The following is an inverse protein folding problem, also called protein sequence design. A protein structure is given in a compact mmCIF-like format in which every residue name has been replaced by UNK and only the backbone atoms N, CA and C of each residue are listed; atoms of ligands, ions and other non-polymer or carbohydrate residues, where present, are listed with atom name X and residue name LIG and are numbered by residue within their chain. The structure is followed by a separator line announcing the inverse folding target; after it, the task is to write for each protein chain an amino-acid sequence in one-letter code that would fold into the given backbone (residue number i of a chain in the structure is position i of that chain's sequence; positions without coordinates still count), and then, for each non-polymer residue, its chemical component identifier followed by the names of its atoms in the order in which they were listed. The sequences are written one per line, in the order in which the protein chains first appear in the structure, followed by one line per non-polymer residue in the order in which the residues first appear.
data_IF_463996631333
#
_entry.id   IF_463996631333
#
_cell.length_a   1.000
_cell.length_b   1.000
_cell.length_c   1.000
_cell.angle_alpha   90.00
_cell.angle_beta   90.00
_cell.angle_gamma   90.00
#
_symmetry.space_group_name_H-M   'P 1'
#
loop_
_entity.id
_entity.type
_entity.pdbx_description
1 polymer ?
#
# COMPACT_ATOMS: atom_id res chain seq x y z
N UNK A 1 -4.70 9.28 18.22
CA UNK A 1 -5.03 10.88 18.11
C UNK A 1 -4.01 11.37 16.79
N UNK A 2 -4.83 11.60 15.97
CA UNK A 2 -4.13 12.89 14.89
C UNK A 2 -3.95 13.99 15.66
N UNK A 3 -2.38 14.12 15.73
CA UNK A 3 -2.04 15.79 16.16
C UNK A 3 -1.79 16.58 14.56
N UNK A 4 -2.53 17.89 14.65
CA UNK A 4 -2.61 18.31 13.74
C UNK A 4 -1.64 20.12 14.08
N UNK A 5 -0.96 20.16 13.31
CA UNK A 5 -0.36 21.93 14.16
C UNK A 5 0.13 22.42 12.45
N UNK A 6 0.25 23.55 12.39
CA UNK A 6 0.22 24.32 10.90
C UNK A 6 2.00 24.92 11.15
N UNK A 7 2.49 24.52 10.06
CA UNK A 7 3.99 24.65 9.22
C UNK A 7 3.61 25.84 9.17
N UNK A 8 4.11 26.89 9.31
CA UNK A 8 4.69 28.02 8.75
C UNK A 8 6.13 28.12 7.92
N UNK A 9 6.01 28.40 6.70
CA UNK A 9 7.42 29.00 6.20
C UNK A 9 7.33 30.19 5.33
N UNK A 10 8.55 30.91 5.38
CA UNK A 10 8.71 32.15 4.21
C UNK A 10 10.03 31.62 3.85
N UNK A 11 10.23 31.92 2.46
CA UNK A 11 11.54 32.04 1.93
C UNK A 11 12.03 33.92 1.67
N UNK A 12 13.17 33.94 1.14
CA UNK A 12 13.64 35.22 1.23
C UNK A 12 14.67 34.69 -0.38
N UNK A 13 14.63 35.91 -1.13
CA UNK A 13 15.72 36.22 -2.21
C UNK A 13 17.10 36.28 -2.03
N UNK A 14 17.97 35.35 -2.05
CA UNK A 14 19.39 35.37 -2.08
C UNK A 14 20.13 36.27 -3.41
N UNK A 15 19.53 37.63 -3.48
CA UNK A 15 20.16 38.76 -4.50
C UNK A 15 20.16 39.91 -3.82
N UNK A 16 20.73 40.78 -3.55
CA UNK A 16 21.13 42.26 -3.38
C UNK A 16 20.70 43.51 -3.08
N UNK A 17 19.12 42.81 -2.60
CA UNK A 17 18.16 43.89 -2.25
C UNK A 17 17.21 43.89 -0.93
N UNK A 18 16.64 44.60 -0.54
CA UNK A 18 15.57 44.59 0.80
C UNK A 18 14.61 43.31 0.28
N UNK A 19 15.51 42.24 0.95
CA UNK A 19 14.56 40.92 0.85
C UNK A 19 13.29 40.86 1.27
N UNK A 20 12.14 40.96 0.23
CA UNK A 20 10.80 40.46 0.02
C UNK A 20 10.07 39.10 0.79
N UNK A 21 10.03 39.00 1.65
CA UNK A 21 9.19 37.83 2.51
C UNK A 21 8.01 37.50 1.39
N UNK A 22 8.19 36.02 1.35
CA UNK A 22 7.33 35.20 0.42
C UNK A 22 6.17 35.52 1.35
N UNK A 23 4.64 35.21 0.85
CA UNK A 23 3.46 34.81 1.78
C UNK A 23 3.99 33.55 2.13
N UNK A 24 2.79 33.94 3.63
CA UNK A 24 2.34 32.03 4.39
C UNK A 24 2.10 31.12 3.62
N UNK A 25 2.94 30.22 3.66
CA UNK A 25 2.00 28.92 3.26
C UNK A 25 1.59 28.20 5.01
N UNK A 26 0.43 27.92 4.56
CA UNK A 26 -0.25 27.08 5.52
C UNK A 26 -0.26 25.17 5.49
N UNK A 27 0.45 24.63 6.15
CA UNK A 27 -0.08 23.39 6.47
C UNK A 27 -0.58 22.48 7.29
N UNK A 28 -1.40 21.89 7.19
CA UNK A 28 -2.44 20.76 7.76
C UNK A 28 -1.51 19.56 7.42
N UNK A 29 -0.54 18.93 9.12
CA UNK A 29 -0.31 17.27 9.06
C UNK A 29 -0.81 16.62 9.44
N UNK A 30 -0.91 15.35 9.54
CA UNK A 30 -1.72 14.55 10.24
C UNK A 30 0.57 13.50 10.74
N UNK A 31 -0.01 13.71 12.44
CA UNK A 31 1.14 12.86 12.94
C UNK A 31 0.66 11.75 13.18
N UNK A 32 1.23 10.65 12.68
CA UNK A 32 0.68 9.17 12.95
C UNK A 32 1.44 8.25 14.15
N UNK A 33 0.87 7.87 15.04
CA UNK A 33 1.77 6.94 16.19
C UNK A 33 1.85 5.71 15.44
N UNK A 34 3.05 5.36 15.04
CA UNK A 34 3.66 3.84 14.87
C UNK A 34 3.45 2.88 16.56
N UNK A 35 3.28 1.65 15.83
CA UNK A 35 3.14 0.63 17.26
C UNK A 35 1.37 0.12 17.13
N UNK A 36 1.24 -0.97 18.22
CA UNK A 36 0.43 -2.11 17.76
C UNK A 36 -1.67 -1.00 18.42
N UNK A 37 -1.39 0.37 18.41
CA UNK A 37 -2.71 0.69 18.59
C UNK A 37 -2.27 2.10 17.70
N UNK A 38 -1.84 1.80 16.23
CA UNK A 38 -1.78 2.99 15.53
C UNK A 38 -0.90 1.80 14.18
N UNK A 39 -0.59 2.96 13.59
CA UNK A 39 -0.08 2.88 11.70
C UNK A 39 -0.23 3.70 11.48
N UNK A 40 0.63 3.42 10.04
CA UNK A 40 0.37 4.49 8.61
C UNK A 40 -0.30 3.20 7.61
N UNK A 41 -1.13 3.87 6.66
CA UNK A 41 -1.81 3.10 5.56
C UNK A 41 -0.92 2.63 4.39
N UNK A 42 -0.72 1.76 3.88
CA UNK A 42 0.49 2.16 2.50
C UNK A 42 -0.75 2.64 1.57
N UNK A 43 -1.94 3.26 1.59
CA UNK A 43 -3.04 3.85 0.56
C UNK A 43 -2.77 5.54 0.94
N UNK A 44 -2.25 5.89 2.05
CA UNK A 44 -1.45 7.23 2.75
C UNK A 44 -0.30 7.38 2.00
N UNK A 45 0.87 6.91 1.18
CA UNK A 45 2.12 6.58 1.29
C UNK A 45 2.00 6.82 -0.29
N UNK A 46 3.34 7.52 -0.70
CA UNK A 46 3.60 7.23 -2.27
C UNK A 46 4.16 5.93 -2.25
N UNK A 47 4.12 5.22 -3.49
CA UNK A 47 5.29 4.24 -4.16
C UNK A 47 6.01 4.49 -4.45
N UNK A 48 7.17 4.11 -4.10
CA UNK A 48 8.67 4.29 -4.93
C UNK A 48 8.65 3.77 -6.29
N UNK A 49 7.91 2.69 -6.61
CA UNK A 49 7.34 1.64 -7.82
C UNK A 49 6.01 1.09 -7.79
N UNK A 50 5.40 0.95 -8.70
CA UNK A 50 3.91 0.19 -8.97
C UNK A 50 3.70 -0.45 -10.57
N UNK A 51 3.75 -1.59 -10.39
CA UNK A 51 3.15 -1.90 -12.02
C UNK A 51 2.01 -2.75 -11.38
N UNK A 52 0.72 -2.74 -12.39
CA UNK A 52 -0.69 -3.05 -11.79
C UNK A 52 -1.55 -2.41 -13.37
N UNK A 53 -2.36 -3.57 -13.43
CA UNK A 53 -3.47 -3.09 -14.58
C UNK A 53 -4.06 -1.99 -14.46
N UNK A 54 -4.09 -1.00 -15.18
CA UNK A 54 -4.94 0.39 -14.55
C UNK A 54 -4.74 1.13 -13.44
N UNK A 55 -3.11 0.60 -12.95
CA UNK A 55 -2.18 1.47 -12.00
C UNK A 55 -3.23 0.99 -10.66
N UNK A 56 -2.90 1.62 -9.73
CA UNK A 56 -3.10 0.87 -8.43
C UNK A 56 -4.54 1.63 -7.82
N UNK A 57 -5.59 0.89 -7.15
CA UNK A 57 -6.78 1.60 -6.73
C UNK A 57 -6.50 1.64 -4.94
N UNK A 58 -6.14 3.12 -4.70
CA UNK A 58 -6.10 3.56 -3.20
C UNK A 58 -7.53 3.52 -2.69
N UNK A 59 -7.55 2.71 -1.75
CA UNK A 59 -9.16 2.76 -0.86
C UNK A 59 -10.79 2.54 -2.10
N UNK A 60 -10.36 2.21 -2.94
CA UNK A 60 -11.45 2.30 -3.94
C UNK A 60 -11.03 0.32 -4.49
N UNK A 61 -12.09 -0.12 -4.79
CA UNK A 61 -12.35 -1.20 -5.91
C UNK A 61 -12.26 -0.76 -6.97
N UNK A 62 -12.21 -2.24 -7.98
CA UNK A 62 -11.77 -1.76 -9.47
C UNK A 62 -12.18 -0.75 -10.15
N UNK A 63 -13.90 -0.65 -9.94
CA UNK A 63 -14.55 0.37 -10.48
C UNK A 63 -13.94 1.79 -10.43
N UNK A 64 -13.66 1.87 -8.96
CA UNK A 64 -13.44 3.37 -8.43
C UNK A 64 -14.72 4.11 -7.71
N UNK A 65 -15.74 2.76 -7.37
CA UNK A 65 -17.19 3.38 -7.02
C UNK A 65 -17.58 2.99 -5.32
N UNK A 66 -16.40 2.35 -5.16
CA UNK A 66 -16.90 2.43 -3.53
C UNK A 66 -15.42 1.22 -3.08
N UNK A 67 -15.33 1.31 -2.05
CA UNK A 67 -14.50 0.62 -1.01
C UNK A 67 -14.26 -0.70 -1.29
N UNK A 68 -13.03 -1.55 -1.48
CA UNK A 68 -12.84 -2.69 -1.33
C UNK A 68 -14.38 -3.21 -0.20
N UNK A 69 -14.40 -5.09 -0.51
CA UNK A 69 -15.10 -5.71 0.52
C UNK A 69 -14.97 -7.33 0.18
N UNK A 70 -15.18 -7.49 1.45
CA UNK A 70 -15.07 -9.55 1.42
C UNK A 70 -16.04 -9.98 2.36
N UNK A 71 -17.07 -11.07 1.41
CA UNK A 71 -17.62 -11.47 1.97
C UNK A 71 -19.38 -10.32 2.44
N UNK A 72 -18.91 -9.19 2.10
CA UNK A 72 -20.10 -7.94 2.38
C UNK A 72 -19.80 -7.40 3.56
N UNK A 73 -18.09 -7.20 4.10
CA UNK A 73 -17.45 -6.69 4.56
C UNK A 73 -16.82 -5.84 4.42
N UNK A 74 -17.10 -4.59 4.30
CA UNK A 74 -16.56 -3.12 3.95
C UNK A 74 -15.00 -3.06 3.96
N UNK A 75 -14.01 -2.47 3.56
CA UNK A 75 -12.88 -1.98 4.43
C UNK A 75 -12.41 -0.92 3.59
N UNK A 76 -12.68 0.31 4.27
CA UNK A 76 -12.56 1.57 3.54
C UNK A 76 -10.73 2.02 3.31
N UNK A 77 -9.81 1.22 4.26
CA UNK A 77 -8.30 1.42 3.83
C UNK A 77 -7.93 0.24 2.76
N UNK A 78 -7.26 0.62 1.76
CA UNK A 78 -7.15 -0.89 0.90
C UNK A 78 -6.07 -0.41 0.10
N UNK A 79 -5.15 -1.11 -0.72
CA UNK A 79 -4.96 -0.99 -1.83
C UNK A 79 -5.18 -2.44 -2.88
N UNK A 80 -6.35 -2.30 -3.90
CA UNK A 80 -6.29 -2.79 -4.88
C UNK A 80 -5.29 -2.64 -6.05
N UNK A 81 -4.81 -4.11 -6.32
CA UNK A 81 -3.59 -4.13 -7.60
C UNK A 81 -4.48 -5.50 -8.14
N UNK A 82 -4.61 -4.84 -9.47
CA UNK A 82 -5.05 -5.45 -10.42
C UNK A 82 -4.03 -6.18 -11.05
N UNK A 83 -3.71 -7.75 -11.16
CA UNK A 83 -2.86 -8.39 -12.01
C UNK A 83 -2.86 -8.19 -13.58
N UNK A 84 -1.51 -7.63 -13.88
CA UNK A 84 -1.34 -7.36 -15.10
C UNK A 84 -0.01 -8.59 -16.03
N UNK A 85 -0.69 -8.42 -17.03
CA UNK A 85 0.35 -9.82 -18.08
C UNK A 85 1.69 -8.89 -18.15
N UNK A 86 2.59 -10.24 -17.99
CA UNK A 86 4.09 -9.62 -17.55
C UNK A 86 4.51 -10.93 -18.59
N UNK A 87 6.08 -10.92 -18.91
CA UNK A 87 6.34 -12.36 -18.89
C UNK A 87 6.71 -13.53 -18.32
N UNK A 88 6.13 -14.75 -18.93
CA UNK A 88 6.12 -16.21 -18.09
C UNK A 88 4.72 -16.05 -17.16
N UNK A 89 3.51 -14.70 -17.33
CA UNK A 89 2.39 -15.16 -16.47
C UNK A 89 2.27 -13.77 -16.06
N UNK A 90 0.86 -13.77 -15.47
CA UNK A 90 0.81 -12.62 -14.87
C UNK A 90 1.25 -12.14 -13.40
N UNK A 91 1.87 -10.90 -13.48
CA UNK A 91 2.39 -10.51 -12.31
C UNK A 91 2.39 -9.10 -11.92
N UNK A 92 1.51 -8.53 -11.17
CA UNK A 92 1.82 -7.15 -10.34
C UNK A 92 2.14 -6.59 -9.07
N UNK A 93 2.98 -5.49 -8.87
CA UNK A 93 3.69 -5.02 -6.84
C UNK A 93 3.59 -4.19 -7.20
N UNK A 94 3.83 -3.40 -5.77
CA UNK A 94 3.28 -1.70 -5.25
C UNK A 94 4.41 -2.43 -4.69
N UNK A 95 5.46 -1.21 -4.01
CA UNK A 95 6.61 -0.72 -3.32
C UNK A 95 6.75 0.31 -2.83
N UNK A 96 7.09 0.18 -1.13
CA UNK A 96 7.10 1.54 -0.11
C UNK A 96 8.80 1.66 0.42
N UNK A 97 9.14 2.89 0.28
CA UNK A 97 10.48 3.10 1.44
C UNK A 97 9.73 3.06 3.10
N UNK A 98 10.86 2.51 3.38
CA UNK A 98 10.61 2.42 5.18
C UNK A 98 11.43 3.37 5.61
N UNK A 99 11.41 5.08 4.74
CA UNK A 99 12.63 6.27 5.26
C UNK A 99 11.57 6.63 6.10
N UNK A 100 13.06 7.38 6.90
CA UNK A 100 12.50 8.84 8.35
C UNK A 100 12.18 7.94 9.09
N UNK A 101 10.88 8.76 9.57
CA UNK A 101 10.06 7.78 10.61
C UNK A 101 9.58 6.35 10.61
N UNK A 102 9.29 6.01 9.52
CA UNK A 102 8.50 4.88 9.09
C UNK A 102 10.14 3.58 9.48
N UNK A 103 11.00 3.90 8.89
CA UNK A 103 12.49 3.22 9.71
C UNK A 103 12.13 2.59 11.01
N UNK A 104 11.27 2.96 12.02
CA UNK A 104 11.05 2.37 13.28
C UNK A 104 9.81 1.42 12.93
N UNK A 105 9.30 1.19 12.02
CA UNK A 105 7.90 0.10 11.90
C UNK A 105 8.65 -1.17 11.86
N UNK A 106 7.96 -1.92 12.45
CA UNK A 106 8.48 -3.23 12.87
C UNK A 106 7.31 -4.62 12.06
N UNK A 107 6.51 -4.33 11.81
CA UNK A 107 4.97 -4.70 11.87
C UNK A 107 4.40 -4.39 10.29
N UNK A 108 4.18 -5.34 9.52
CA UNK A 108 3.10 -5.07 8.60
C UNK A 108 2.25 -6.11 8.70
N UNK A 109 0.73 -5.47 8.33
CA UNK A 109 -0.27 -5.77 8.89
C UNK A 109 -1.51 -5.75 7.55
N UNK A 110 -2.10 -6.64 7.12
CA UNK A 110 -3.30 -6.55 5.92
C UNK A 110 -4.13 -7.68 5.92
N UNK A 111 -5.08 -7.62 5.49
CA UNK A 111 -6.34 -8.75 5.54
C UNK A 111 -6.05 -8.60 3.65
N UNK A 112 -5.69 -10.05 3.14
CA UNK A 112 -5.56 -10.18 1.70
C UNK A 112 -7.04 -11.00 0.99
N UNK A 113 -7.34 -10.71 -0.04
CA UNK A 113 -8.61 -11.64 -0.70
C UNK A 113 -8.71 -10.72 -2.52
N UNK A 114 -9.50 -11.68 -2.49
CA UNK A 114 -9.96 -10.99 -4.30
C UNK A 114 -11.39 -9.89 -3.79
N UNK A 115 -11.55 -9.17 -4.09
CA UNK A 115 -12.45 -7.91 -3.90
C UNK A 115 -13.61 -8.64 -4.54
N UNK A 116 -15.12 -8.36 -3.58
CA UNK A 116 -16.14 -9.14 -3.88
C UNK A 116 -16.79 -8.40 -5.54
N UNK A 117 -16.47 -7.25 -5.82
CA UNK A 117 -16.96 -6.64 -6.91
C UNK A 117 -16.08 -7.94 -8.25
N UNK A 118 -15.09 -8.48 -8.16
CA UNK A 118 -14.54 -9.75 -9.23
C UNK A 118 -15.84 -10.96 -8.99
N UNK A 119 -17.22 -10.75 -7.99
CA UNK A 119 -17.59 -11.96 -7.66
C UNK A 119 -16.93 -13.54 -7.11
N UNK A 120 -17.01 -14.35 -7.92
CA UNK A 120 -16.89 -15.85 -8.01
C UNK A 120 -15.13 -15.95 -9.24
N UNK A 121 -14.85 -14.77 -9.80
CA UNK A 121 -13.53 -14.98 -10.69
C UNK A 121 -12.58 -14.45 -10.26
N UNK A 122 -11.37 -15.00 -11.01
CA UNK A 122 -10.24 -14.01 -10.69
C UNK A 122 -9.76 -15.26 -9.55
N UNK A 123 -8.16 -15.22 -9.81
CA UNK A 123 -7.08 -16.44 -8.94
C UNK A 123 -5.92 -15.91 -8.75
N UNK A 124 -5.36 -15.17 -7.68
CA UNK A 124 -4.55 -14.77 -6.93
C UNK A 124 -3.47 -15.90 -6.36
N UNK A 125 -1.82 -15.12 -6.21
CA UNK A 125 -0.97 -15.51 -5.12
C UNK A 125 -0.77 -14.18 -4.58
N UNK A 126 -0.75 -13.82 -3.19
CA UNK A 126 0.17 -13.11 -2.62
C UNK A 126 1.10 -13.36 -2.04
N UNK A 127 2.56 -12.49 -1.94
CA UNK A 127 3.53 -12.24 -1.04
C UNK A 127 3.91 -11.14 -1.26
N UNK A 128 4.74 -11.23 0.57
CA UNK A 128 5.19 -10.01 1.13
C UNK A 128 6.49 -9.90 0.32
N UNK A 129 7.64 -9.01 0.38
CA UNK A 129 8.88 -8.78 0.59
C UNK A 129 9.20 -7.73 0.95
N UNK A 130 10.48 -8.21 1.85
CA UNK A 130 11.28 -6.88 2.21
C UNK A 130 12.42 -6.62 2.17
N UNK A 131 13.08 -5.50 1.92
CA UNK A 131 14.49 -4.89 1.75
C UNK A 131 15.54 -4.88 2.75
N UNK A 132 16.41 -5.99 2.95
CA UNK A 132 17.49 -5.51 4.26
C UNK A 132 18.49 -5.86 3.67
N UNK A 133 19.52 -5.18 4.23
CA UNK A 133 20.82 -5.06 3.68
C UNK A 133 20.93 -5.10 2.10
N UNK A 134 20.23 -4.91 1.15
CA UNK A 134 20.21 -4.61 0.05
C UNK A 134 19.92 -5.83 -0.76
N UNK A 135 18.96 -6.61 -0.01
CA UNK A 135 18.44 -7.80 -0.39
C UNK A 135 16.97 -8.14 -0.27
N UNK A 136 16.36 -8.51 -1.28
CA UNK A 136 15.00 -8.40 -1.49
C UNK A 136 14.82 -10.69 -0.52
N UNK A 137 14.29 -10.27 0.31
CA UNK A 137 13.33 -11.38 1.02
C UNK A 137 11.93 -11.64 1.35
N UNK A 138 11.36 -12.73 0.69
CA UNK A 138 10.10 -12.85 0.49
C UNK A 138 9.55 -13.53 2.20
N UNK A 139 9.05 -12.90 2.39
CA UNK A 139 8.60 -13.05 4.38
C UNK A 139 6.79 -13.89 4.36
N UNK A 140 6.72 -13.71 3.68
CA UNK A 140 4.87 -14.27 3.50
C UNK A 140 4.49 -14.37 1.62
N UNK A 141 3.94 -15.63 1.99
CA UNK A 141 3.68 -16.30 0.83
C UNK A 141 1.89 -17.19 1.02
N UNK A 142 0.40 -16.72 0.30
CA UNK A 142 -0.62 -16.81 0.33
C UNK A 142 -0.92 -18.21 0.31
N UNK A 143 0.21 -18.84 -1.22
CA UNK A 143 -0.90 -19.77 -2.26
C UNK A 143 -1.54 -19.17 -2.64
N UNK A 144 -2.48 -20.10 -3.57
CA UNK A 144 -3.79 -19.58 -4.28
C UNK A 144 -4.63 -19.15 -3.26
N UNK A 145 -5.22 -18.06 -4.10
CA UNK A 145 -6.70 -17.55 -3.23
C UNK A 145 -7.76 -17.42 -4.72
N UNK A 146 -8.99 -17.35 -3.95
CA UNK A 146 -9.67 -17.20 -5.75
C UNK A 146 -11.32 -16.29 -5.33
N UNK A 147 -11.98 -15.88 -5.92
CA UNK A 147 -13.24 -15.02 -5.57
C UNK A 147 -13.91 -15.48 -4.91
N UNK A 148 -14.48 -15.07 -4.09
CA UNK A 148 -15.51 -15.87 -3.43
C UNK A 148 -15.23 -16.55 -1.48
N UNK A 149 -13.75 -16.67 -1.75
CA UNK A 149 -13.11 -17.77 -0.68
C UNK A 149 -12.88 -16.35 0.76
N UNK A 150 -13.45 -16.92 1.86
CA UNK A 150 -12.64 -16.13 2.83
C UNK A 150 -11.42 -15.68 3.06
N UNK A 151 -11.24 -13.77 3.41
CA UNK A 151 -9.84 -13.51 3.25
C UNK A 151 -8.73 -14.11 4.40
N UNK A 152 -7.45 -13.69 3.99
CA UNK A 152 -6.24 -14.09 4.42
C UNK A 152 -6.29 -13.01 5.47
N UNK A 153 -5.52 -13.50 6.91
CA UNK A 153 -4.95 -11.91 7.71
C UNK A 153 -3.79 -12.11 6.92
N UNK A 154 -2.23 -11.27 7.13
CA UNK A 154 -1.23 -11.29 7.14
C UNK A 154 -0.42 -10.48 8.10
N UNK A 155 0.41 -10.73 9.24
CA UNK A 155 1.41 -9.97 10.07
C UNK A 155 2.26 -10.65 10.12
N UNK A 156 3.83 -9.84 9.02
CA UNK A 156 4.81 -10.09 9.06
C UNK A 156 5.72 -9.24 9.88
N UNK A 157 7.02 -9.37 10.01
CA UNK A 157 7.91 -8.85 10.77
C UNK A 157 8.98 -7.63 9.76
N UNK A 158 8.72 -6.48 10.07
CA UNK A 158 9.22 -5.64 9.23
C UNK A 158 10.77 -4.77 9.62
N UNK A 159 11.00 -5.80 11.17
CA UNK A 159 12.56 -5.10 11.72
C UNK A 159 13.41 -4.87 10.82
N UNK A 160 14.62 -3.81 10.72
CA UNK A 160 15.46 -3.79 10.00
C UNK A 160 15.31 -3.39 8.24
N UNK A 161 13.78 -3.81 7.93
CA UNK A 161 13.39 -3.23 6.23
C UNK A 161 13.88 -1.73 5.96
N UNK A 162 13.94 -1.77 4.85
CA UNK A 162 14.49 -0.20 4.22
C UNK A 162 13.21 -0.46 2.94
N UNK A 163 12.91 -1.37 2.96
CA UNK A 163 11.69 -1.17 1.85
C UNK A 163 10.38 -2.40 1.82
N UNK A 164 8.78 -2.28 1.82
CA UNK A 164 8.59 -2.84 1.58
C UNK A 164 7.80 -3.59 0.55
N UNK A 165 7.19 -4.69 -0.18
CA UNK A 165 6.97 -5.04 -1.98
C UNK A 165 5.57 -5.69 -1.41
N UNK A 166 4.57 -5.13 -2.09
CA UNK A 166 3.56 -6.11 -2.25
C UNK A 166 3.40 -6.85 -3.34
N UNK A 167 2.77 -8.14 -3.28
CA UNK A 167 3.48 -8.86 -4.65
C UNK A 167 1.75 -9.70 -5.17
N UNK A 168 1.75 -9.67 -6.62
CA UNK A 168 0.60 -10.37 -6.43
C UNK A 168 0.55 -11.37 -7.66
N UNK A 169 0.15 -12.68 -7.92
CA UNK A 169 0.08 -13.31 -9.62
C UNK A 169 -1.23 -13.50 -9.82
N UNK A 170 -1.25 -14.00 -11.21
CA UNK A 170 -2.37 -14.76 -11.79
C UNK A 170 -2.52 -16.17 -11.42
N UNK A 171 -1.56 -16.52 -10.36
CA UNK A 171 -2.27 -18.44 -9.79
C UNK A 171 -1.82 -19.32 -11.59
N UNK A 172 -1.22 -18.53 -13.05
CA UNK A 172 -1.00 -19.27 -13.52
C UNK A 172 -2.45 -19.59 -15.14
N UNK A 173 -3.29 -19.03 -13.74
CA UNK A 173 -4.35 -19.30 -14.85
C UNK A 173 -5.09 -17.87 -15.66
N UNK A 174 -4.69 -17.09 -15.88
CA UNK A 174 -4.44 -15.70 -16.64
C UNK A 174 -5.27 -14.53 -15.94
N UNK A 175 -5.01 -13.21 -16.19
CA UNK A 175 -4.82 -11.74 -15.93
C UNK A 175 -6.44 -11.75 -15.10
N UNK A 176 -7.46 -12.58 -15.56
CA UNK A 176 -8.78 -12.01 -15.40
C UNK A 176 -9.70 -11.73 -14.30
N UNK A 177 -10.22 -10.74 -13.87
CA UNK A 177 -10.62 -10.87 -12.46
C UNK A 177 -9.78 -10.76 -11.18
N UNK A 178 -8.29 -10.58 -11.41
CA UNK A 178 -7.28 -10.30 -10.75
C UNK A 178 -7.14 -9.73 -9.85
N UNK A 179 -8.42 -9.07 -9.08
CA UNK A 179 -8.67 -7.87 -8.26
C UNK A 179 -8.03 -7.87 -7.08
N UNK A 180 -6.42 -8.20 -7.17
CA UNK A 180 -5.62 -8.78 -5.82
C UNK A 180 -6.18 -7.45 -4.62
N UNK A 181 -6.24 -7.72 -3.36
CA UNK A 181 -6.71 -7.04 -2.35
C UNK A 181 -6.40 -6.65 -1.16
N UNK A 182 -5.55 -5.76 -0.94
CA UNK A 182 -4.91 -5.78 0.63
C UNK A 182 -5.09 -5.11 1.09
N UNK A 183 -6.51 -5.25 1.87
CA UNK A 183 -7.18 -4.62 2.78
C UNK A 183 -7.02 -3.99 4.26
N UNK A 184 -6.53 -3.02 4.36
CA UNK A 184 -6.56 -2.36 6.12
C UNK A 184 -4.68 -2.50 6.01
N UNK A 185 -3.82 -2.38 5.05
CA UNK A 185 -2.44 -2.57 4.44
C UNK A 185 -1.96 -0.95 5.10
N UNK A 186 -0.94 -1.89 6.16
CA UNK A 186 -0.53 -0.88 6.88
C UNK A 186 0.74 -1.48 7.92
N UNK A 187 1.68 -0.24 8.31
CA UNK A 187 3.07 -0.55 8.87
C UNK A 187 2.81 0.01 10.10
N UNK A 188 2.99 -0.22 11.43
CA UNK A 188 3.38 -0.18 12.81
C UNK A 188 4.64 -0.63 13.30
#
# INVERSE_FOLDING_TARGET
MTQTTTLKAAAFASAGGEAERSETVEAVYTAHKLGPAGGVYLSDLPEVDAFAHGGLKKDANYSGKGPVSFGGKSFPKSILIHVEAAEGGGRSHATYALAGGLARATRFKATIGLDDEAGKAGTCTFAVEVLRDGKWERVFESGVLRGGEPPQDVDVDLSGASQLRLVCTDAGDNINSDHATWAGARVQ
#
